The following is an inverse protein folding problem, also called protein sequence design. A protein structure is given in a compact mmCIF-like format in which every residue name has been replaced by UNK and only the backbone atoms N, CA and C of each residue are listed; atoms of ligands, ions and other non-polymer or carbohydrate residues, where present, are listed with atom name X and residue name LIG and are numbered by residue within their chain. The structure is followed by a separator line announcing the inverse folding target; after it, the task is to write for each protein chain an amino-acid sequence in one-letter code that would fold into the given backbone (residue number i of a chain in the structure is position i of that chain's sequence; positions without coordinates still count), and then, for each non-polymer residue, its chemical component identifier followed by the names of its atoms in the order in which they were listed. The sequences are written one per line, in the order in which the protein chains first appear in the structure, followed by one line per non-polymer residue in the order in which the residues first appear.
data_IF_889028139193
#
_entry.id   IF_889028139193
#
_cell.length_a   1.000
_cell.length_b   1.000
_cell.length_c   1.000
_cell.angle_alpha   90.00
_cell.angle_beta   90.00
_cell.angle_gamma   90.00
#
_symmetry.space_group_name_H-M   'P 1'
#
loop_
_entity.id
_entity.type
_entity.pdbx_description
1 polymer ?
#
# COMPACT_ATOMS: atom_id res chain seq x y z
N UNK A 1 -13.51 -19.39 2.26
CA UNK A 1 -14.44 -19.75 2.76
C UNK A 1 -14.82 -19.68 4.51
N UNK A 2 -15.96 -18.97 4.95
CA UNK A 2 -15.89 -19.79 6.14
C UNK A 2 -16.64 -20.98 6.58
N UNK A 3 -16.05 -21.65 7.45
CA UNK A 3 -16.86 -22.76 7.65
C UNK A 3 -17.73 -22.76 8.79
N UNK A 4 -19.18 -23.78 8.24
CA UNK A 4 -20.22 -23.00 9.43
C UNK A 4 -19.94 -23.62 11.09
N UNK A 5 -19.90 -23.03 11.73
CA UNK A 5 -19.79 -23.01 12.88
C UNK A 5 -21.12 -24.60 13.55
N UNK A 6 -20.58 -25.25 14.12
CA UNK A 6 -21.52 -26.73 14.21
C UNK A 6 -21.23 -26.85 16.17
N UNK A 7 -22.06 -26.24 16.37
CA UNK A 7 -21.92 -26.08 18.21
C UNK A 7 -22.14 -27.51 18.55
N UNK A 8 -22.46 -28.80 17.72
CA UNK A 8 -22.51 -29.66 18.31
C UNK A 8 -20.60 -30.31 18.31
N UNK A 9 -19.84 -29.26 17.43
CA UNK A 9 -18.25 -29.86 17.02
C UNK A 9 -17.47 -29.72 18.16
N UNK A 10 -17.77 -29.07 19.60
CA UNK A 10 -17.68 -28.15 20.69
C UNK A 10 -17.50 -29.51 21.67
N UNK A 11 -16.23 -29.69 22.35
CA UNK A 11 -16.41 -30.32 23.58
C UNK A 11 -16.77 -29.66 24.39
N UNK A 12 -18.40 -30.29 24.87
CA UNK A 12 -19.32 -30.10 25.99
C UNK A 12 -18.61 -30.40 27.10
N UNK A 13 -18.12 -29.43 28.70
CA UNK A 13 -17.58 -29.82 29.84
C UNK A 13 -18.56 -31.46 29.98
N UNK A 14 -17.60 -32.71 30.61
CA UNK A 14 -18.07 -33.49 31.04
C UNK A 14 -18.35 -33.89 31.87
N UNK A 15 -17.92 -33.01 33.05
CA UNK A 15 -18.42 -32.51 34.15
C UNK A 15 -19.52 -31.78 34.73
N UNK A 16 -20.53 -31.98 35.53
CA UNK A 16 -21.80 -31.21 36.11
C UNK A 16 -21.00 -30.79 36.71
N UNK A 17 -21.53 -28.91 36.98
CA UNK A 17 -21.13 -27.80 37.90
C UNK A 17 -21.22 -28.61 39.42
N UNK A 18 -19.89 -28.61 39.99
CA UNK A 18 -19.95 -29.15 41.46
C UNK A 18 -20.61 -28.44 42.79
N UNK A 19 -21.45 -27.50 41.89
CA UNK A 19 -22.75 -26.86 43.22
C UNK A 19 -23.59 -26.76 41.90
N UNK A 20 -25.04 -26.53 42.21
CA UNK A 20 -26.45 -25.99 41.65
C UNK A 20 -26.18 -24.44 41.55
N UNK A 21 -26.47 -23.32 40.69
CA UNK A 21 -26.32 -22.41 41.15
C UNK A 21 -27.20 -21.81 42.12
N UNK A 22 -26.68 -21.08 43.00
CA UNK A 22 -27.72 -20.52 44.13
C UNK A 22 -29.04 -19.65 43.68
N UNK A 23 -30.35 -19.44 44.00
CA UNK A 23 -31.95 -19.49 43.18
C UNK A 23 -31.55 -18.05 42.88
N UNK A 24 -32.37 -17.83 41.87
CA UNK A 24 -32.35 -16.11 41.43
C UNK A 24 -31.20 -16.50 40.36
N UNK A 25 -30.14 -16.99 40.34
CA UNK A 25 -28.65 -16.73 39.48
C UNK A 25 -28.93 -16.30 38.05
N UNK A 26 -29.68 -17.12 37.34
CA UNK A 26 -30.11 -17.25 35.91
C UNK A 26 -31.23 -16.02 35.96
N UNK A 27 -31.95 -15.51 36.63
CA UNK A 27 -33.04 -14.40 36.93
C UNK A 27 -32.09 -12.85 36.95
N UNK A 28 -31.07 -12.71 37.73
CA UNK A 28 -30.16 -11.81 37.70
C UNK A 28 -29.04 -11.62 36.63
N UNK A 29 -28.66 -12.72 35.98
CA UNK A 29 -27.82 -13.03 34.82
C UNK A 29 -28.23 -11.35 33.82
N UNK A 30 -29.22 -11.53 33.73
CA UNK A 30 -29.48 -10.74 32.24
C UNK A 30 -29.39 -9.27 32.12
N UNK A 31 -29.94 -8.96 33.65
CA UNK A 31 -29.39 -6.83 34.28
C UNK A 31 -28.14 -7.13 34.46
N UNK A 32 -27.25 -8.27 35.07
CA UNK A 32 -25.85 -8.16 35.22
C UNK A 32 -24.65 -8.17 33.73
N UNK A 33 -25.72 -8.62 33.09
CA UNK A 33 -25.00 -8.57 31.27
C UNK A 33 -25.18 -7.22 31.32
N UNK A 34 -26.56 -6.97 30.64
CA UNK A 34 -26.47 -5.24 30.18
C UNK A 34 -25.54 -4.26 30.84
N UNK A 35 -25.79 -4.60 32.37
CA UNK A 35 -24.89 -3.68 33.30
C UNK A 35 -22.97 -3.39 32.58
N UNK A 36 -22.68 -4.93 32.04
CA UNK A 36 -21.61 -5.02 31.84
C UNK A 36 -21.03 -4.60 30.08
N UNK A 37 -22.07 -4.25 29.46
CA UNK A 37 -22.03 -3.62 28.17
C UNK A 37 -21.77 -2.35 28.18
N UNK A 38 -21.02 -2.13 27.29
CA UNK A 38 -20.83 -0.76 27.06
C UNK A 38 -21.82 -0.05 26.15
N UNK A 39 -22.46 1.20 27.44
CA UNK A 39 -23.32 1.42 26.66
C UNK A 39 -22.85 2.44 25.33
N UNK A 40 -23.47 2.03 24.38
CA UNK A 40 -23.29 2.61 23.08
C UNK A 40 -23.62 4.12 22.73
N UNK A 41 -24.60 4.76 24.33
CA UNK A 41 -24.66 6.29 24.58
C UNK A 41 -23.52 7.08 25.29
N UNK A 42 -22.72 5.93 26.10
CA UNK A 42 -21.53 6.75 26.50
C UNK A 42 -20.64 7.32 25.96
N UNK A 43 -20.66 8.37 25.17
CA UNK A 43 -19.29 9.03 24.34
C UNK A 43 -18.48 8.89 25.90
N UNK A 44 -17.64 8.35 25.74
CA UNK A 44 -16.22 8.16 26.19
C UNK A 44 -15.34 9.56 25.52
N UNK A 45 -16.16 11.11 25.53
CA UNK A 45 -15.47 12.07 25.07
C UNK A 45 -14.34 12.10 26.14
N UNK A 46 -13.11 11.77 25.67
CA UNK A 46 -11.96 11.89 26.57
C UNK A 46 -12.29 13.55 27.53
N UNK A 47 -11.99 12.98 28.83
CA UNK A 47 -12.26 14.04 29.73
C UNK A 47 -11.59 15.62 29.37
N UNK A 48 -10.88 15.23 28.91
CA UNK A 48 -9.28 16.22 28.57
C UNK A 48 -9.87 17.02 27.20
N UNK A 49 -10.61 16.69 26.42
CA UNK A 49 -10.79 16.98 25.31
C UNK A 49 -12.15 17.76 25.23
N UNK A 50 -12.87 18.31 26.57
CA UNK A 50 -14.46 18.49 26.80
C UNK A 50 -14.30 20.45 26.47
N UNK A 51 -12.86 20.48 26.77
CA UNK A 51 -12.87 22.48 26.57
C UNK A 51 -12.75 22.61 25.00
N UNK A 52 -12.35 21.65 23.98
CA UNK A 52 -12.60 22.00 22.59
C UNK A 52 -13.81 21.69 21.87
N UNK A 53 -15.10 20.88 23.07
CA UNK A 53 -16.55 20.93 22.37
C UNK A 53 -17.04 22.32 23.16
N UNK A 54 -16.39 23.26 23.93
CA UNK A 54 -16.41 24.57 23.93
C UNK A 54 -16.24 25.53 22.77
N UNK A 55 -15.32 25.76 22.37
CA UNK A 55 -14.85 25.90 21.20
C UNK A 55 -16.07 26.25 20.32
N UNK A 56 -15.70 26.87 19.34
CA UNK A 56 -16.87 27.59 18.07
C UNK A 56 -16.56 26.71 17.06
N UNK A 57 -17.63 25.51 16.28
CA UNK A 57 -17.08 24.56 15.17
C UNK A 57 -16.36 25.39 14.23
N UNK A 58 -16.07 26.63 14.19
CA UNK A 58 -14.95 27.07 12.89
C UNK A 58 -13.71 27.00 13.84
N UNK A 59 -14.01 27.09 14.95
CA UNK A 59 -12.14 27.24 15.47
C UNK A 59 -11.55 25.60 16.12
N UNK A 60 -12.47 24.68 16.25
CA UNK A 60 -12.09 22.98 15.99
C UNK A 60 -11.68 22.67 14.49
N UNK A 61 -11.95 23.20 13.28
CA UNK A 61 -12.05 22.84 11.83
C UNK A 61 -10.95 23.49 12.30
N UNK A 62 -10.13 25.03 12.50
CA UNK A 62 -8.61 25.35 12.35
C UNK A 62 -7.46 24.88 12.95
N UNK A 63 -7.97 24.73 14.24
CA UNK A 63 -7.35 23.69 15.16
C UNK A 63 -6.96 22.21 14.61
N UNK A 64 -7.85 21.37 13.98
CA UNK A 64 -7.42 20.38 13.24
C UNK A 64 -6.68 20.43 11.98
N UNK A 65 -6.74 21.10 11.49
CA UNK A 65 -5.80 21.73 10.42
C UNK A 65 -4.54 22.22 10.75
N UNK A 66 -4.49 22.62 12.00
CA UNK A 66 -3.34 23.00 12.49
C UNK A 66 -2.53 22.40 12.58
N UNK A 67 -2.74 21.30 13.53
CA UNK A 67 -2.36 20.46 14.49
C UNK A 67 -2.06 19.09 13.15
N UNK A 68 -2.72 18.77 12.11
CA UNK A 68 -2.22 18.25 11.42
C UNK A 68 -1.09 19.03 10.02
N UNK A 69 -0.94 20.04 9.92
CA UNK A 69 -0.18 20.74 9.01
C UNK A 69 0.96 21.05 9.46
N UNK A 70 1.09 21.40 11.34
CA UNK A 70 2.04 21.27 12.17
C UNK A 70 2.52 20.08 12.45
N UNK A 71 1.96 18.92 12.50
CA UNK A 71 2.81 17.61 13.09
C UNK A 71 3.56 16.83 11.75
N UNK A 72 2.62 17.25 10.16
CA UNK A 72 3.41 17.00 8.96
C UNK A 72 4.11 17.76 8.73
N UNK A 73 4.18 19.32 8.90
CA UNK A 73 5.63 20.21 9.22
C UNK A 73 6.69 19.77 9.68
N UNK A 74 6.41 19.50 11.26
CA UNK A 74 7.39 18.63 12.36
C UNK A 74 7.81 17.36 11.80
N UNK A 75 7.52 16.24 11.65
CA UNK A 75 7.26 15.27 10.87
C UNK A 75 8.68 15.12 10.13
N UNK A 76 8.41 16.11 8.61
CA UNK A 76 9.02 16.27 7.89
C UNK A 76 10.32 17.02 8.22
N UNK A 77 10.63 17.91 9.03
CA UNK A 77 11.75 18.46 9.14
C UNK A 77 12.30 17.43 10.43
N UNK A 78 11.84 16.58 10.56
CA UNK A 78 12.59 15.57 11.70
C UNK A 78 12.98 14.55 10.72
N UNK A 79 11.94 14.25 10.14
CA UNK A 79 12.37 13.54 9.03
C UNK A 79 13.74 14.00 8.14
N UNK A 80 13.57 14.87 7.96
CA UNK A 80 14.44 15.49 6.77
C UNK A 80 14.40 15.02 5.65
N UNK A 81 14.47 15.68 4.16
CA UNK A 81 14.54 14.96 2.71
C UNK A 81 16.16 14.33 3.13
N UNK A 82 15.68 12.67 2.75
CA UNK A 82 17.39 12.53 1.81
C UNK A 82 17.37 13.52 0.95
N UNK A 83 18.63 14.09 0.99
CA UNK A 83 18.82 15.14 -0.36
C UNK A 83 19.49 14.17 -1.15
N UNK A 84 18.60 13.62 -2.08
CA UNK A 84 18.53 12.58 -3.20
C UNK A 84 17.11 13.63 -4.30
N UNK A 85 18.00 14.27 -5.29
CA UNK A 85 16.84 14.77 -6.62
C UNK A 85 16.07 13.34 -6.79
N UNK A 86 15.06 13.33 -7.76
CA UNK A 86 14.32 12.32 -7.91
C UNK A 86 14.89 11.19 -8.71
N UNK A 87 16.07 11.89 -9.82
CA UNK A 87 16.62 11.12 -11.03
C UNK A 87 17.90 10.60 -9.99
N UNK A 88 18.08 10.76 -9.00
CA UNK A 88 19.04 10.02 -8.71
C UNK A 88 18.98 8.54 -7.45
N UNK A 89 17.41 9.11 -6.75
CA UNK A 89 17.05 7.76 -6.00
C UNK A 89 16.21 6.69 -6.98
N UNK A 90 15.71 7.40 -7.99
CA UNK A 90 15.22 6.29 -9.20
C UNK A 90 16.71 5.25 -9.51
N UNK A 91 17.74 6.18 -10.01
CA UNK A 91 18.57 5.42 -10.69
C UNK A 91 19.62 4.11 -9.75
N UNK A 92 19.62 4.95 -8.84
CA UNK A 92 20.50 3.69 -7.80
C UNK A 92 18.86 2.44 -6.91
N UNK A 93 18.04 2.46 -7.52
CA UNK A 93 16.90 1.64 -6.69
C UNK A 93 17.02 0.78 -8.10
N UNK A 94 17.04 1.00 -9.38
CA UNK A 94 17.26 0.51 -10.64
C UNK A 94 18.53 -0.40 -10.72
N UNK A 95 19.32 0.25 -10.48
CA UNK A 95 20.70 -0.60 -10.06
C UNK A 95 20.68 -2.08 -9.15
N UNK A 96 19.72 -2.06 -8.38
CA UNK A 96 19.42 -2.84 -7.66
C UNK A 96 18.33 -3.81 -8.10
N UNK A 97 17.68 -3.92 -9.12
CA UNK A 97 17.07 -4.31 -10.12
C UNK A 97 17.31 -5.68 -10.38
N UNK A 98 17.47 -6.78 -9.71
CA UNK A 98 18.12 -8.16 -10.41
C UNK A 98 18.00 -8.56 -12.12
N UNK A 99 18.76 -9.01 -12.76
CA UNK A 99 18.23 -8.80 -14.08
C UNK A 99 17.25 -10.17 -14.55
N UNK A 100 17.11 -11.07 -13.30
CA UNK A 100 16.34 -11.76 -14.05
C UNK A 100 14.47 -11.86 -13.47
N UNK A 101 14.55 -10.71 -12.73
CA UNK A 101 13.24 -10.10 -12.59
C UNK A 101 13.01 -9.22 -13.76
N UNK A 102 13.53 -8.51 -14.13
CA UNK A 102 13.53 -7.66 -15.58
C UNK A 102 12.98 -9.23 -16.87
N UNK A 103 13.79 -10.26 -16.85
CA UNK A 103 13.17 -11.18 -18.22
C UNK A 103 12.22 -11.97 -17.05
N UNK A 104 11.80 -12.12 -15.91
CA UNK A 104 10.88 -12.52 -15.99
C UNK A 104 9.03 -11.81 -15.61
N UNK A 105 9.80 -10.69 -15.74
CA UNK A 105 8.68 -9.41 -15.84
C UNK A 105 8.17 -8.89 -17.60
N UNK A 106 9.48 -9.13 -18.73
CA UNK A 106 9.51 -9.14 -20.01
C UNK A 106 8.21 -10.34 -20.27
N UNK A 107 8.84 -11.57 -19.51
CA UNK A 107 7.97 -13.02 -20.58
C UNK A 107 6.73 -13.22 -20.20
N UNK A 108 6.33 -12.37 -18.46
CA UNK A 108 5.17 -12.31 -18.24
C UNK A 108 4.12 -11.42 -18.38
N UNK A 109 4.26 -10.08 -18.58
CA UNK A 109 3.72 -9.50 -18.52
C UNK A 109 2.93 -9.27 -19.94
N UNK A 110 4.22 -9.59 -21.12
CA UNK A 110 3.72 -9.52 -22.24
C UNK A 110 3.75 -7.99 -22.70
N UNK A 111 4.31 -7.60 -22.47
CA UNK A 111 4.51 -5.65 -21.94
C UNK A 111 5.49 -5.59 -23.45
N UNK A 112 4.81 -4.94 -24.59
CA UNK A 112 5.65 -4.71 -25.72
C UNK A 112 6.11 -3.22 -24.75
N UNK A 113 7.42 -2.42 -24.96
CA UNK A 113 7.91 -1.60 -24.95
C UNK A 113 7.37 -0.83 -25.77
N UNK A 114 6.40 0.44 -25.19
CA UNK A 114 5.72 1.58 -26.02
C UNK A 114 6.09 2.35 -26.19
N UNK A 115 6.36 3.14 -27.09
CA UNK A 115 7.35 4.50 -27.24
C UNK A 115 7.14 5.47 -26.69
N UNK A 116 5.82 5.55 -25.90
CA UNK A 116 5.37 6.38 -25.17
C UNK A 116 6.71 6.24 -23.76
N UNK A 117 6.88 4.91 -23.83
CA UNK A 117 7.83 4.46 -22.29
C UNK A 117 9.21 5.17 -22.39
N UNK A 118 9.31 4.82 -23.83
CA UNK A 118 11.03 5.36 -24.10
C UNK A 118 11.03 7.08 -23.93
N UNK A 119 10.41 7.15 -24.06
CA UNK A 119 10.24 8.98 -24.12
C UNK A 119 10.59 9.50 -22.95
N UNK A 120 9.24 8.72 -22.02
CA UNK A 120 10.20 9.38 -20.75
C UNK A 120 11.75 9.11 -19.83
N UNK A 121 12.18 7.45 -20.86
CA UNK A 121 13.52 7.36 -20.53
C UNK A 121 14.81 8.47 -20.88
N UNK A 122 14.04 9.39 -22.37
CA UNK A 122 15.00 9.95 -22.88
C UNK A 122 15.07 10.97 -22.31
N UNK A 123 14.32 11.64 -21.58
CA UNK A 123 13.84 13.21 -21.17
C UNK A 123 14.24 12.48 -19.48
N UNK A 124 14.35 11.58 -18.88
CA UNK A 124 15.12 11.55 -17.63
C UNK A 124 16.72 11.17 -17.67
N UNK A 125 16.96 10.34 -19.18
CA UNK A 125 18.59 10.53 -18.99
C UNK A 125 19.02 10.69 -20.70
N UNK A 126 19.08 11.96 -21.41
CA UNK A 126 19.43 12.54 -22.54
C UNK A 126 20.87 11.46 -23.01
N UNK A 127 21.25 11.30 -22.49
CA UNK A 127 23.20 10.63 -22.71
C UNK A 127 22.74 9.20 -23.31
N UNK A 128 21.61 8.10 -22.53
CA UNK A 128 21.31 6.79 -23.38
C UNK A 128 20.57 7.03 -24.45
N UNK A 129 20.09 7.80 -25.02
CA UNK A 129 19.42 8.23 -26.15
C UNK A 129 20.40 8.48 -27.30
N UNK A 130 21.41 9.24 -27.11
CA UNK A 130 22.62 9.81 -27.63
C UNK A 130 23.63 8.20 -27.86
N UNK A 131 23.86 7.52 -26.78
CA UNK A 131 24.25 6.39 -27.31
C UNK A 131 24.24 5.04 -27.54
N UNK A 132 22.88 4.70 -27.46
CA UNK A 132 21.97 3.55 -28.23
C UNK A 132 20.82 3.90 -28.93
N UNK A 133 20.78 5.11 -29.22
CA UNK A 133 19.53 5.54 -30.26
C UNK A 133 20.05 5.99 -31.67
N UNK A 134 20.94 6.93 -31.17
CA UNK A 134 21.89 7.56 -32.24
C UNK A 134 22.63 6.59 -33.52
N UNK A 135 22.39 5.76 -33.94
CA UNK A 135 22.97 4.52 -35.12
C UNK A 135 23.18 5.65 -36.36
N UNK A 136 24.93 5.15 -36.62
CA UNK A 136 25.11 5.62 -37.61
C UNK A 136 24.99 5.33 -38.42
N UNK A 137 25.24 6.16 -39.84
CA UNK A 137 24.51 5.80 -41.09
C UNK A 137 24.95 4.33 -41.49
N UNK A 138 26.24 4.43 -41.48
CA UNK A 138 27.03 2.98 -41.96
C UNK A 138 26.88 1.75 -40.84
N UNK A 139 26.48 1.95 -39.81
CA UNK A 139 26.07 0.97 -38.93
C UNK A 139 24.58 0.31 -39.38
N UNK A 140 23.90 1.63 -39.96
CA UNK A 140 22.24 1.04 -40.31
C UNK A 140 22.76 0.45 -41.77
N UNK A 141 23.07 0.77 -42.53
CA UNK A 141 23.39 0.29 -43.78
C UNK A 141 24.00 -1.58 -43.57
N UNK A 142 24.60 -1.42 -42.99
CA UNK A 142 25.19 -2.93 -42.25
C UNK A 142 24.45 -3.55 -41.74
N UNK A 143 23.95 -2.83 -41.15
CA UNK A 143 22.55 -3.72 -40.26
C UNK A 143 21.44 -4.13 -41.15
N UNK A 144 21.01 -3.26 -42.13
CA UNK A 144 20.57 -3.73 -42.95
C UNK A 144 20.87 -4.55 -44.21
N UNK A 145 22.01 -4.55 -44.93
CA UNK A 145 22.60 -5.79 -45.41
C UNK A 145 22.97 -7.19 -45.02
N UNK A 146 23.02 -6.76 -43.72
CA UNK A 146 22.85 -8.05 -42.99
C UNK A 146 21.33 -9.13 -42.87
N UNK A 147 20.25 -8.38 -43.04
CA UNK A 147 19.37 -8.88 -42.76
C UNK A 147 18.90 -10.06 -43.95
N UNK A 148 18.62 -11.26 -43.47
CA UNK A 148 18.49 -12.14 -44.78
C UNK A 148 17.64 -12.18 -45.26
N UNK A 149 17.35 -11.83 -46.61
CA UNK A 149 15.90 -11.53 -47.41
C UNK A 149 15.40 -12.85 -47.41
N UNK A 150 14.00 -12.35 -47.02
CA UNK A 150 13.02 -13.46 -46.85
C UNK A 150 12.15 -14.28 -48.51
N UNK A 151 13.20 -14.09 -49.12
CA UNK A 151 12.89 -14.21 -50.41
C UNK A 151 12.86 -15.69 -50.38
N UNK A 152 13.06 -16.90 -50.00
CA UNK A 152 13.78 -18.00 -50.01
C UNK A 152 12.40 -18.74 -49.34
N UNK A 153 11.36 -18.44 -49.41
CA UNK A 153 9.80 -19.04 -49.03
C UNK A 153 8.82 -19.30 -49.97
N UNK A 154 9.03 -18.68 -51.09
CA UNK A 154 8.11 -19.22 -52.30
C UNK A 154 9.01 -19.63 -53.69
N UNK A 155 9.67 -20.91 -53.69
CA UNK A 155 10.16 -21.94 -54.51
C UNK A 155 9.91 -23.64 -54.29
#
# INVERSE_FOLDING_TARGET
MKTPFKLDAHPRRTHPPLSSPPAGYFDQLPAQVMARLPRADAPESAAGWRWLALLSPALRTGLASVAVLGGFAVSFFLSGPPAVSPAVASAASLDAVPHTELIAYLLTSGARVESSDLAALTDANPGIAKQFLAATDAELTEALDAQPSEDLLYL
#
